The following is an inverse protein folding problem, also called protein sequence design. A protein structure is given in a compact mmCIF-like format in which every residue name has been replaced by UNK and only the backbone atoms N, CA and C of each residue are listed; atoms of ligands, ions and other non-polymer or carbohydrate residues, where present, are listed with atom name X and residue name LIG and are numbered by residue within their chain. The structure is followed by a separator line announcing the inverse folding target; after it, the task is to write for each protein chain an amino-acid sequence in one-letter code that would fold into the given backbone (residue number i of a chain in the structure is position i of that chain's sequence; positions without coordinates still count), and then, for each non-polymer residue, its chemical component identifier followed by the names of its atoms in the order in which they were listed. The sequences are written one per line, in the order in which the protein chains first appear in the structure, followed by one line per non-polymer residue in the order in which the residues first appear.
data_IF_884765684685
#
_entry.id   IF_884765684685
#
_cell.length_a   1.000
_cell.length_b   1.000
_cell.length_c   1.000
_cell.angle_alpha   90.00
_cell.angle_beta   90.00
_cell.angle_gamma   90.00
#
_symmetry.space_group_name_H-M   'P 1'
#
loop_
_entity.id
_entity.type
_entity.pdbx_description
1 polymer ?
#
# COMPACT_ATOMS: atom_id res chain seq x y z
N UNK A 1 -4.82 -11.32 15.61
CA UNK A 1 -4.76 -10.43 14.28
C UNK A 1 -4.63 -11.33 13.24
N UNK A 2 -5.48 -11.46 12.29
CA UNK A 2 -5.40 -12.04 10.87
C UNK A 2 -5.40 -11.03 9.63
N UNK A 3 -4.62 -11.47 9.01
CA UNK A 3 -3.93 -11.07 7.42
C UNK A 3 -4.97 -11.78 6.61
N UNK A 4 -5.74 -11.15 5.75
CA UNK A 4 -5.93 -12.00 4.39
C UNK A 4 -6.90 -10.93 3.46
N UNK A 5 -7.24 -11.93 1.85
CA UNK A 5 -7.43 -10.86 0.78
C UNK A 5 -8.78 -10.12 1.62
N UNK A 6 -8.30 -8.72 1.11
CA UNK A 6 -9.79 -7.99 0.48
C UNK A 6 -10.95 -8.64 0.05
N UNK A 7 -12.02 -8.53 0.82
CA UNK A 7 -13.51 -8.97 0.06
C UNK A 7 -14.55 -7.45 -0.28
N UNK A 8 -15.43 -8.31 -1.12
CA UNK A 8 -16.27 -7.22 -1.56
C UNK A 8 -17.39 -6.40 -0.38
N UNK A 9 -17.03 -7.48 0.46
CA UNK A 9 -17.92 -6.82 1.91
C UNK A 9 -17.24 -6.45 3.04
N UNK A 10 -15.93 -5.64 2.41
CA UNK A 10 -14.76 -5.29 3.29
C UNK A 10 -14.88 -3.46 3.24
N UNK A 11 -15.48 -3.74 1.92
CA UNK A 11 -15.47 -2.26 1.26
C UNK A 11 -16.30 -0.87 2.27
N UNK A 12 -17.21 -1.03 2.24
CA UNK A 12 -17.91 -0.32 3.56
C UNK A 12 -16.79 0.55 4.34
N UNK A 13 -16.32 -0.05 5.30
CA UNK A 13 -15.13 -0.48 6.02
C UNK A 13 -14.24 0.32 5.84
N UNK A 14 -13.45 -0.22 4.55
CA UNK A 14 -12.40 0.31 3.84
C UNK A 14 -12.37 1.50 3.23
N UNK A 15 -13.63 2.05 2.73
CA UNK A 15 -13.61 3.32 2.40
C UNK A 15 -14.11 4.35 3.61
N UNK A 16 -14.61 3.95 4.81
CA UNK A 16 -14.60 4.79 6.15
C UNK A 16 -13.28 5.01 6.60
N UNK A 17 -12.12 3.93 6.93
CA UNK A 17 -10.77 3.94 7.26
C UNK A 17 -10.39 4.80 5.92
N UNK A 18 -10.30 4.86 5.12
CA UNK A 18 -9.36 5.48 3.87
C UNK A 18 -9.61 6.96 4.32
N UNK A 19 -11.27 7.17 4.44
CA UNK A 19 -11.16 8.53 4.71
C UNK A 19 -10.70 9.31 5.85
N UNK A 20 -10.73 8.19 6.83
CA UNK A 20 -10.04 8.67 8.26
C UNK A 20 -8.61 9.22 7.55
N UNK A 21 -7.83 8.43 7.10
CA UNK A 21 -6.34 8.44 6.51
C UNK A 21 -5.66 9.14 5.44
N UNK A 22 -6.58 9.39 4.44
CA UNK A 22 -5.73 9.81 3.04
C UNK A 22 -6.91 11.33 2.98
N UNK A 23 -6.60 12.41 1.89
CA UNK A 23 -7.30 13.12 1.74
C UNK A 23 -6.51 13.54 -0.27
N UNK A 24 -7.07 13.13 -1.34
CA UNK A 24 -8.42 12.70 -1.53
C UNK A 24 -8.21 10.81 -0.60
N UNK A 25 -9.64 10.59 -0.85
CA UNK A 25 -9.29 9.17 -0.33
C UNK A 25 -10.44 8.60 -1.77
N UNK A 26 -9.80 7.11 -1.71
CA UNK A 26 -10.50 6.00 -2.46
C UNK A 26 -12.12 5.95 -2.19
N UNK A 27 -13.23 6.24 -3.02
CA UNK A 27 -13.99 5.83 -2.97
C UNK A 27 -14.35 3.96 -2.88
N UNK A 28 -15.83 3.22 -2.61
CA UNK A 28 -15.91 2.16 -2.23
C UNK A 28 -15.76 1.76 -4.14
N UNK A 29 -16.67 2.38 -4.76
CA UNK A 29 -16.51 2.14 -6.07
C UNK A 29 -15.14 1.88 -6.77
N UNK A 30 -14.54 2.82 -6.27
CA UNK A 30 -13.03 2.92 -6.55
C UNK A 30 -12.30 1.45 -6.80
N UNK A 31 -12.31 0.62 -4.99
CA UNK A 31 -12.32 -0.42 -5.15
C UNK A 31 -12.76 -1.32 -5.56
N UNK A 32 -14.21 -1.34 -5.41
CA UNK A 32 -14.96 -2.36 -6.04
C UNK A 32 -14.56 -2.82 -8.01
N UNK A 33 -14.06 -1.42 -8.68
CA UNK A 33 -13.61 -1.86 -9.94
C UNK A 33 -12.02 -2.24 -9.66
N UNK A 34 -11.27 -1.69 -9.07
CA UNK A 34 -10.13 -2.67 -8.86
C UNK A 34 -10.20 -3.96 -8.80
N UNK A 35 -11.04 -4.08 -7.50
CA UNK A 35 -11.24 -5.85 -7.62
C UNK A 35 -11.71 -6.54 -8.55
N UNK A 36 -12.53 -6.10 -9.46
CA UNK A 36 -13.30 -7.01 -10.52
C UNK A 36 -12.53 -6.54 -11.87
N UNK A 37 -11.85 -5.77 -12.03
CA UNK A 37 -11.35 -5.61 -13.52
C UNK A 37 -10.34 -5.30 -13.52
N UNK A 38 -9.02 -4.91 -12.41
CA UNK A 38 -7.19 -5.28 -12.33
C UNK A 38 -7.10 -6.78 -12.30
N UNK A 39 -6.78 -7.41 -12.56
CA UNK A 39 -6.12 -8.70 -12.33
C UNK A 39 -4.76 -8.60 -11.99
N UNK A 40 -3.80 -7.44 -11.95
CA UNK A 40 -2.87 -7.52 -11.19
C UNK A 40 -2.85 -6.80 -9.73
N UNK A 41 -3.78 -6.21 -9.68
CA UNK A 41 -4.02 -5.65 -8.19
C UNK A 41 -4.50 -6.97 -7.12
N UNK A 42 -3.65 -7.00 -5.82
CA UNK A 42 -4.00 -7.49 -4.98
C UNK A 42 -4.30 -6.79 -3.86
N UNK A 43 -5.16 -6.53 -2.86
CA UNK A 43 -5.38 -5.56 -1.51
C UNK A 43 -5.65 -6.71 -0.54
N UNK A 44 -5.04 -6.22 0.36
CA UNK A 44 -5.35 -7.40 2.08
C UNK A 44 -5.59 -6.41 3.08
N UNK A 45 -6.40 -7.09 3.80
CA UNK A 45 -6.84 -6.62 5.08
C UNK A 45 -6.39 -7.45 6.64
N UNK A 46 -5.94 -6.21 7.27
CA UNK A 46 -5.76 -6.67 9.25
C UNK A 46 -7.11 -6.82 9.65
N UNK A 47 -7.36 -8.08 10.09
CA UNK A 47 -8.65 -7.58 10.90
C UNK A 47 -8.02 -8.34 12.55
N UNK A 48 -8.65 -7.20 13.54
CA UNK A 48 -8.78 -7.75 14.56
C UNK A 48 -9.81 -7.38 15.37
N UNK A 49 -11.05 -8.10 15.10
CA UNK A 49 -12.60 -8.37 15.50
C UNK A 49 -13.02 -6.84 13.99
N UNK A 50 -12.85 -6.09 13.81
CA UNK A 50 -13.16 -5.07 12.49
C UNK A 50 -11.44 -4.90 12.08
N UNK A 51 -11.64 -4.32 11.17
CA UNK A 51 -10.15 -4.20 9.71
C UNK A 51 -10.42 -3.37 10.01
N UNK A 52 -8.44 -3.30 10.62
CA UNK A 52 -7.73 -1.78 11.32
C UNK A 52 -6.59 -1.48 10.47
N UNK A 53 -6.41 -2.67 9.58
CA UNK A 53 -5.35 -1.62 8.01
C UNK A 53 -5.93 -2.67 7.12
N UNK A 54 -4.95 -1.95 6.18
CA UNK A 54 -5.06 -2.48 4.66
C UNK A 54 -3.92 -1.66 3.95
N UNK A 55 -3.87 -2.89 2.80
CA UNK A 55 -2.42 -2.51 1.74
C UNK A 55 -3.20 -2.91 0.22
N UNK A 56 -2.58 -2.34 -0.70
CA UNK A 56 -2.77 -2.75 -2.07
C UNK A 56 -1.65 -3.00 -2.99
N UNK A 57 -1.04 -3.74 -3.48
CA UNK A 57 0.05 -4.17 -4.74
C UNK A 57 -0.82 -4.22 -6.30
N UNK A 58 0.16 -3.72 -6.57
CA UNK A 58 -0.04 -4.23 -8.11
C UNK A 58 1.31 -5.22 -8.72
N UNK A 59 0.64 -6.88 -8.79
CA UNK A 59 1.74 -7.46 -9.51
C UNK A 59 1.97 -7.83 -10.89
N UNK A 60 2.59 -6.90 -11.49
CA UNK A 60 2.44 -7.41 -12.67
C UNK A 60 3.68 -7.28 -13.82
N UNK A 61 4.29 -8.61 -13.96
CA UNK A 61 5.41 -9.11 -14.55
C UNK A 61 6.41 -9.32 -13.73
N UNK A 62 7.39 -8.62 -13.73
CA UNK A 62 8.47 -8.22 -13.38
C UNK A 62 8.30 -7.24 -12.02
N UNK A 63 7.16 -6.59 -12.65
CA UNK A 63 7.15 -5.32 -11.35
C UNK A 63 6.20 -5.36 -9.98
N UNK A 64 6.67 -5.25 -8.88
CA UNK A 64 5.53 -4.69 -7.66
C UNK A 64 5.59 -3.59 -7.70
N UNK A 65 4.07 -3.02 -7.42
CA UNK A 65 4.23 -1.51 -6.87
C UNK A 65 2.95 -1.50 -5.54
N UNK A 66 4.11 -1.31 -4.73
CA UNK A 66 2.68 -0.73 -3.43
C UNK A 66 1.95 0.28 -4.00
N UNK A 67 0.58 0.45 -4.17
CA UNK A 67 -0.64 1.16 -4.16
C UNK A 67 -0.84 2.29 -2.78
N UNK A 68 -0.96 1.09 -1.84
CA UNK A 68 -1.71 1.80 -0.91
C UNK A 68 -1.55 1.36 0.61
N UNK A 69 -1.11 2.04 1.61
CA UNK A 69 -1.00 1.04 2.91
C UNK A 69 -1.41 1.85 4.04
N UNK A 70 -2.79 1.70 4.99
CA UNK A 70 -2.80 2.38 5.87
C UNK A 70 -3.41 1.57 7.43
N UNK A 71 -3.31 2.18 8.06
CA UNK A 71 -3.35 1.18 9.59
C UNK A 71 -4.05 2.20 10.44
N UNK A 72 -5.32 1.75 10.99
CA UNK A 72 -6.38 2.44 11.73
C UNK A 72 -5.46 3.38 13.08
N UNK A 73 -5.45 4.78 13.15
CA UNK A 73 -5.27 5.91 13.76
C UNK A 73 -4.66 4.80 15.33
N UNK A 74 -5.69 4.36 16.01
CA UNK A 74 -5.82 3.67 17.02
C UNK A 74 -4.87 2.78 17.26
N UNK A 75 -4.85 1.90 16.45
CA UNK A 75 -3.31 0.63 16.01
C UNK A 75 -2.23 0.82 15.68
N UNK A 76 -1.98 2.34 15.22
CA UNK A 76 -0.76 2.90 14.76
C UNK A 76 0.36 2.64 16.14
N UNK A 77 1.82 2.50 15.23
CA UNK A 77 3.10 2.27 16.01
C UNK A 77 2.80 0.75 17.47
N UNK A 78 2.38 0.18 16.28
CA UNK A 78 2.65 -1.72 16.78
C UNK A 78 3.34 -2.39 16.26
N UNK A 79 3.80 -2.12 15.09
CA UNK A 79 4.59 -2.50 13.99
C UNK A 79 3.56 -3.36 12.78
N UNK A 80 1.82 -2.83 13.01
CA UNK A 80 0.98 -3.27 12.15
C UNK A 80 1.38 -3.36 10.57
N UNK A 81 1.97 -2.10 9.83
CA UNK A 81 2.45 -2.31 8.54
C UNK A 81 3.46 -3.32 8.04
N UNK A 82 4.48 -3.41 9.12
CA UNK A 82 5.18 -3.97 8.77
C UNK A 82 4.59 -5.76 8.95
N UNK A 83 3.49 -5.86 9.33
CA UNK A 83 2.46 -6.96 8.73
C UNK A 83 2.45 -7.57 7.07
N UNK A 84 1.43 -6.74 6.86
CA UNK A 84 1.52 -6.22 5.71
C UNK A 84 2.47 -5.85 4.29
N UNK A 85 3.39 -5.21 4.57
CA UNK A 85 4.77 -5.16 3.94
C UNK A 85 5.14 -6.35 3.66
N UNK A 86 5.76 -7.10 4.93
CA UNK A 86 6.59 -8.37 4.77
C UNK A 86 5.58 -9.31 3.80
N UNK A 87 4.72 -9.33 4.24
CA UNK A 87 3.47 -10.34 3.23
C UNK A 87 3.39 -9.52 1.67
N UNK A 88 3.03 -9.08 1.23
CA UNK A 88 2.88 -8.12 -0.09
C UNK A 88 4.16 -8.24 -0.72
N UNK A 89 5.21 -8.10 -0.05
CA UNK A 89 6.69 -7.96 -0.61
C UNK A 89 7.02 -9.70 -0.87
N UNK A 90 6.87 -10.57 -0.53
CA UNK A 90 6.66 -11.86 0.12
C UNK A 90 5.88 -12.41 -1.42
N UNK A 91 5.07 -12.21 -1.62
CA UNK A 91 4.12 -12.30 -2.64
C UNK A 91 4.72 -11.87 -3.80
N UNK A 92 4.97 -10.78 -3.80
CA UNK A 92 5.42 -10.49 -5.07
C UNK A 92 7.25 -11.16 -5.44
N UNK A 93 7.55 -11.59 -4.70
CA UNK A 93 8.88 -12.70 -4.51
C UNK A 93 8.37 -14.02 -5.29
N UNK A 94 7.70 -14.27 -4.48
CA UNK A 94 6.72 -15.52 -5.04
C UNK A 94 5.94 -15.73 -6.25
N UNK A 95 5.75 -14.53 -7.02
CA UNK A 95 5.45 -14.28 -8.27
C UNK A 95 6.59 -13.93 -9.05
N UNK A 96 7.51 -13.78 -8.63
CA UNK A 96 8.84 -13.27 -9.82
C UNK A 96 8.95 -11.92 -9.74
N UNK A 97 8.54 -11.13 -8.95
CA UNK A 97 8.98 -10.16 -9.51
C UNK A 97 9.95 -9.76 -8.83
N UNK A 98 11.20 -8.60 -9.38
CA UNK A 98 12.30 -8.07 -9.42
C UNK A 98 12.34 -6.65 -9.02
N UNK A 99 11.44 -6.03 -9.74
CA UNK A 99 11.56 -4.62 -9.32
C UNK A 99 10.35 -4.40 -8.47
N UNK A 100 10.90 -3.40 -6.93
CA UNK A 100 9.69 -2.76 -6.41
C UNK A 100 9.62 -1.16 -6.47
N UNK A 101 8.64 -0.56 -6.57
CA UNK A 101 8.29 0.61 -6.59
C UNK A 101 7.15 1.30 -5.73
N UNK A 102 7.08 2.33 -5.23
CA UNK A 102 6.34 3.13 -4.68
C UNK A 102 6.44 4.82 -5.00
N UNK A 103 5.33 5.21 -4.84
CA UNK A 103 5.28 6.70 -4.37
C UNK A 103 4.64 7.29 -3.34
N UNK A 104 5.62 8.42 -2.67
CA UNK A 104 5.21 9.02 -1.20
C UNK A 104 5.55 10.22 -1.01
N UNK A 105 4.01 10.84 -0.36
CA UNK A 105 4.60 11.99 -0.03
C UNK A 105 5.96 12.39 0.63
N UNK A 106 6.53 13.32 0.07
CA UNK A 106 7.56 14.25 0.34
C UNK A 106 7.50 14.26 1.50
N UNK A 107 6.94 15.05 2.61
CA UNK A 107 6.30 15.34 3.93
C UNK A 107 6.24 14.20 4.69
N UNK A 108 5.92 13.03 4.53
CA UNK A 108 5.83 11.81 5.28
C UNK A 108 7.27 11.11 5.85
N UNK A 109 7.82 11.82 6.49
CA UNK A 109 9.24 11.23 6.61
C UNK A 109 8.96 9.54 7.76
N UNK A 110 8.04 9.28 8.31
CA UNK A 110 7.64 8.27 8.88
C UNK A 110 7.59 6.87 8.02
N UNK A 111 6.71 7.11 6.64
CA UNK A 111 6.71 6.32 5.73
C UNK A 111 8.37 5.84 4.98
N UNK A 112 8.61 6.97 4.88
CA UNK A 112 9.97 7.29 3.97
C UNK A 112 10.65 6.37 4.92
N UNK A 113 11.03 6.76 5.96
CA UNK A 113 12.16 6.05 6.70
C UNK A 113 12.00 4.49 7.16
N UNK A 114 10.21 3.89 6.36
CA UNK A 114 10.09 2.33 7.09
C UNK A 114 10.13 2.04 5.62
N UNK A 115 9.97 2.67 4.11
CA UNK A 115 10.80 2.15 3.02
C UNK A 115 11.92 1.38 3.02
N UNK A 116 12.60 2.84 3.90
CA UNK A 116 14.18 2.51 3.59
C UNK A 116 14.83 1.03 4.49
N UNK A 117 13.87 0.78 5.24
CA UNK A 117 14.35 0.01 6.18
C UNK A 117 14.07 -1.23 5.08
N UNK A 118 13.17 -0.96 4.27
CA UNK A 118 13.16 -2.35 3.23
C UNK A 118 13.86 -2.52 2.12
N UNK A 119 15.04 -1.39 2.18
CA UNK A 119 15.72 -1.34 0.81
C UNK A 119 15.32 -0.86 -0.49
N UNK A 120 14.06 -0.38 -0.06
CA UNK A 120 13.72 1.22 -0.88
C UNK A 120 14.50 2.52 -1.36
N UNK A 121 14.87 3.05 -1.83
CA UNK A 121 16.03 4.52 -1.82
C UNK A 121 15.21 5.13 -2.97
N UNK A 122 15.16 6.47 -2.45
CA UNK A 122 14.51 7.65 -3.87
C UNK A 122 15.44 7.70 -4.98
N UNK A 123 14.81 7.60 -5.96
CA UNK A 123 15.26 7.34 -7.52
C UNK A 123 14.68 8.67 -7.95
N UNK A 124 13.52 9.15 -7.50
CA UNK A 124 13.13 10.31 -8.43
C UNK A 124 11.98 11.28 -7.68
N UNK A 125 11.81 12.42 -7.86
CA UNK A 125 10.65 13.54 -8.14
C UNK A 125 9.96 13.67 -8.59
N UNK A 126 8.35 13.19 -8.45
CA UNK A 126 7.27 13.39 -9.02
C UNK A 126 6.90 15.00 -9.21
N UNK A 127 6.85 15.77 -9.13
CA UNK A 127 6.49 17.41 -9.05
C UNK A 127 4.56 17.40 -8.99
N UNK A 128 4.22 17.93 -8.52
CA UNK A 128 2.70 18.24 -8.40
C UNK A 128 2.43 17.27 -8.43
N UNK A 129 2.38 15.71 -7.88
CA UNK A 129 1.92 14.92 -8.14
C UNK A 129 0.44 14.54 -7.47
N UNK A 130 0.06 14.76 -6.20
CA UNK A 130 -0.86 14.75 -5.39
C UNK A 130 -1.89 16.18 -5.87
N UNK A 131 -3.40 15.42 -5.71
CA UNK A 131 -4.25 16.69 -5.83
C UNK A 131 -4.03 17.91 -4.88
N UNK A 132 -3.72 17.86 -3.96
CA UNK A 132 -3.04 19.06 -3.34
C UNK A 132 -1.31 19.78 -3.61
N UNK A 133 -1.28 19.35 -4.90
CA UNK A 133 -0.25 19.87 -5.16
C UNK A 133 1.32 19.41 -4.48
N UNK A 134 1.41 18.45 -3.76
CA UNK A 134 2.49 18.18 -2.68
C UNK A 134 3.23 17.04 -3.73
N UNK A 135 4.43 17.07 -3.78
CA UNK A 135 5.52 16.38 -4.55
C UNK A 135 5.16 15.00 -4.02
N UNK A 136 5.94 13.72 -4.72
CA UNK A 136 6.08 12.61 -3.90
C UNK A 136 7.26 11.96 -4.66
N UNK A 137 7.79 11.71 -4.13
CA UNK A 137 9.58 10.74 -4.02
C UNK A 137 8.88 9.20 -4.77
N UNK A 138 9.47 9.10 -6.10
CA UNK A 138 9.46 7.82 -6.70
C UNK A 138 10.61 6.98 -5.75
N UNK A 139 10.30 5.87 -4.93
CA UNK A 139 11.26 5.08 -4.66
C UNK A 139 11.00 3.60 -4.87
N UNK A 140 12.19 3.16 -5.09
CA UNK A 140 12.82 1.41 -6.06
C UNK A 140 13.93 0.87 -5.26
N UNK A 141 13.45 -0.56 -5.00
CA UNK A 141 14.14 -1.78 -4.51
C UNK A 141 14.00 -2.47 -5.81
N UNK A 142 15.28 -2.71 -6.22
CA UNK A 142 15.71 -4.33 -6.42
C UNK A 142 15.99 -5.39 -5.76
N UNK A 143 15.57 -6.44 -6.29
CA UNK A 143 15.47 -8.04 -5.86
C UNK A 143 17.06 -8.51 -6.15
N UNK A 144 17.74 -8.68 -5.01
CA UNK A 144 19.26 -9.12 -5.11
C UNK A 144 18.67 -10.88 -5.63
N UNK A 145 19.60 -11.27 -6.67
CA UNK A 145 19.53 -12.69 -6.91
C UNK A 145 20.30 -13.64 -6.22
#
# INVERSE_FOLDING_TARGET
MLLREMQEEDLDEIERLGGVLFTPAWSKEDFLHELKTNDYAHYYVLVDDKIVGYAGFWYAYENCELTTIGIDPNYQGKGLSKLLMDYGLKEGHNKGCMNYSLEVRVSNERAIRLYKKYGYEICAIRKDYYADHEDAYLMVRKEEK
#
